data_IF_233084233927
#
_entry.id   IF_233084233927
#
_cell.length_a   1.000
_cell.length_b   1.000
_cell.length_c   1.000
_cell.angle_alpha   90.00
_cell.angle_beta   90.00
_cell.angle_gamma   90.00
#
_symmetry.space_group_name_H-M   'P 1'
#
loop_
_entity.id
_entity.type
_entity.pdbx_description
1 polymer ?
#
# COMPACT_ATOMS: atom_id res chain seq x y z
N UNK A 1 24.55 2.59 -15.91
CA UNK A 1 22.92 2.61 -15.77
C UNK A 1 23.40 0.90 -14.88
N UNK A 2 22.27 1.08 -13.80
CA UNK A 2 22.15 -0.36 -12.87
C UNK A 2 21.47 -1.27 -13.36
N UNK A 3 21.02 -2.49 -13.44
CA UNK A 3 20.04 -3.12 -13.98
C UNK A 3 18.94 -3.06 -13.25
N UNK A 4 18.94 -2.13 -11.97
CA UNK A 4 17.64 -1.96 -11.65
C UNK A 4 16.90 -0.26 -12.67
N UNK A 5 18.12 0.30 -12.81
CA UNK A 5 17.70 1.85 -13.66
C UNK A 5 16.72 1.19 -15.12
N UNK A 6 17.02 0.08 -15.78
CA UNK A 6 16.89 -0.29 -17.11
C UNK A 6 15.25 -1.68 -16.55
N UNK A 7 15.06 -1.38 -15.47
CA UNK A 7 13.62 -2.30 -14.63
C UNK A 7 12.99 -1.35 -14.77
N UNK A 8 13.06 -0.14 -14.01
CA UNK A 8 11.69 1.20 -13.49
C UNK A 8 11.79 1.59 -14.73
N UNK A 9 10.44 2.05 -14.98
CA UNK A 9 9.79 2.76 -16.23
C UNK A 9 10.46 4.81 -16.05
N UNK A 10 11.22 4.76 -14.94
CA UNK A 10 12.24 6.12 -14.36
C UNK A 10 12.84 6.05 -13.42
N UNK A 11 14.44 6.00 -13.58
CA UNK A 11 15.34 5.97 -12.12
C UNK A 11 14.69 6.91 -11.52
N UNK A 12 14.99 6.27 -10.04
CA UNK A 12 14.92 7.28 -8.83
C UNK A 12 15.43 8.38 -9.06
N UNK A 13 14.54 9.47 -8.61
CA UNK A 13 14.79 10.65 -7.85
C UNK A 13 14.78 11.36 -6.30
N UNK A 14 16.06 11.83 -6.35
CA UNK A 14 16.13 11.88 -4.83
C UNK A 14 14.77 13.36 -4.62
N UNK A 15 14.28 13.29 -3.57
CA UNK A 15 13.09 14.03 -2.97
C UNK A 15 13.68 14.70 -1.41
N UNK A 16 13.88 16.41 -1.74
CA UNK A 16 14.98 16.78 -0.24
C UNK A 16 13.71 16.92 0.87
N UNK A 17 12.52 17.39 0.17
CA UNK A 17 11.43 17.67 1.36
C UNK A 17 10.91 16.32 2.27
N UNK A 18 11.05 15.33 1.39
CA UNK A 18 10.28 13.81 1.88
C UNK A 18 11.87 12.80 2.45
N UNK A 19 13.05 13.19 2.34
CA UNK A 19 14.18 12.27 2.24
C UNK A 19 14.21 10.93 1.76
N UNK A 20 13.67 10.97 0.53
CA UNK A 20 13.53 9.69 0.26
C UNK A 20 13.31 9.26 -1.39
N UNK A 21 13.88 8.71 -1.84
CA UNK A 21 13.70 8.65 -3.30
C UNK A 21 12.21 7.91 -4.01
N UNK A 22 12.10 8.95 -4.83
CA UNK A 22 10.55 8.18 -5.46
C UNK A 22 10.94 8.01 -6.89
N UNK A 23 10.51 6.93 -7.23
CA UNK A 23 10.13 6.52 -8.86
C UNK A 23 8.74 6.26 -9.38
N UNK A 24 8.48 5.09 -10.21
CA UNK A 24 7.30 4.74 -10.92
C UNK A 24 7.67 3.45 -11.08
N UNK A 25 6.81 2.67 -10.76
CA UNK A 25 6.59 0.94 -10.85
C UNK A 25 5.49 -0.28 -11.33
N UNK A 26 5.88 -0.61 -12.68
CA UNK A 26 4.50 -1.09 -13.83
C UNK A 26 4.29 -2.37 -12.47
N UNK A 27 2.64 -2.36 -12.14
CA UNK A 27 1.69 -3.46 -11.74
C UNK A 27 0.33 -3.54 -12.28
N UNK A 28 0.20 -3.74 -13.35
CA UNK A 28 -0.26 -3.91 -14.51
C UNK A 28 -1.82 -4.91 -13.72
N UNK A 29 -1.35 -6.08 -12.83
CA UNK A 29 -2.18 -6.66 -12.14
C UNK A 29 -3.40 -5.54 -11.59
N UNK A 30 -2.91 -4.70 -10.85
CA UNK A 30 -3.50 -3.79 -10.00
C UNK A 30 -4.20 -2.60 -10.66
N UNK A 31 -4.27 -3.07 -12.27
CA UNK A 31 -4.62 -1.02 -13.15
C UNK A 31 -5.98 -1.26 -12.88
N UNK A 32 -7.11 -2.13 -12.84
CA UNK A 32 -8.56 -1.73 -13.20
C UNK A 32 -8.83 -2.21 -11.48
N UNK A 33 -8.02 -1.79 -10.07
CA UNK A 33 -8.43 -1.91 -9.21
C UNK A 33 -8.86 -0.18 -8.70
N UNK A 34 -10.54 0.21 -7.99
CA UNK A 34 -10.41 1.37 -8.39
C UNK A 34 -10.80 1.88 -7.20
N UNK A 35 -10.89 1.02 -5.70
CA UNK A 35 -12.11 1.67 -4.45
C UNK A 35 -12.84 2.29 -5.20
N UNK A 36 -13.49 2.54 -6.18
CA UNK A 36 -14.47 3.43 -6.35
C UNK A 36 -16.07 2.08 -6.81
N UNK A 37 -16.37 2.01 -5.54
CA UNK A 37 -17.75 1.62 -5.13
C UNK A 37 -18.64 3.04 -5.50
N UNK A 38 -18.93 3.02 -6.45
CA UNK A 38 -19.88 4.77 -6.40
C UNK A 38 -19.67 5.77 -5.38
N UNK A 39 -19.21 6.61 -5.43
CA UNK A 39 -19.22 7.28 -4.42
C UNK A 39 -18.95 6.97 -2.49
N UNK A 40 -18.08 7.23 -1.86
CA UNK A 40 -18.07 7.09 -0.41
C UNK A 40 -19.11 6.67 -0.25
N UNK A 41 -19.56 5.54 1.57
CA UNK A 41 -20.82 5.32 1.54
C UNK A 41 -21.20 6.42 2.41
N UNK A 42 -19.91 7.50 2.93
CA UNK A 42 -19.65 8.76 3.77
C UNK A 42 -20.12 9.41 3.07
N UNK A 43 -20.11 9.90 1.80
CA UNK A 43 -20.19 10.89 0.99
C UNK A 43 -21.92 10.77 0.43
N UNK A 44 -22.16 9.59 0.46
CA UNK A 44 -24.27 9.35 0.60
C UNK A 44 -24.30 9.39 1.78
N UNK A 45 -23.96 8.92 3.11
CA UNK A 45 -24.71 9.30 4.21
C UNK A 45 -24.71 11.29 4.54
N UNK A 46 -23.61 11.67 4.25
CA UNK A 46 -23.03 13.08 4.35
C UNK A 46 -24.32 13.91 3.43
N UNK A 47 -24.66 13.75 2.40
CA UNK A 47 -25.35 14.60 1.40
C UNK A 47 -26.57 14.20 1.45
N UNK A 48 -26.98 12.80 2.50
CA UNK A 48 -28.47 12.94 3.15
C UNK A 48 -28.83 13.34 4.50
N UNK A 49 -27.35 13.78 5.21
CA UNK A 49 -28.08 14.17 6.14
C UNK A 49 -27.85 15.98 5.87
N UNK A 50 -28.02 16.21 4.98
CA UNK A 50 -27.64 17.79 4.60
C UNK A 50 -26.83 18.78 4.78
N UNK A 51 -25.13 18.08 5.02
CA UNK A 51 -24.19 19.01 5.64
C UNK A 51 -23.59 18.99 4.37
N UNK A 52 -23.20 20.21 3.91
CA UNK A 52 -22.47 20.24 2.72
C UNK A 52 -20.77 20.48 2.94
N UNK A 53 -20.18 19.28 3.01
CA UNK A 53 -18.85 19.80 2.45
C UNK A 53 -18.12 18.94 1.39
N UNK A 54 -18.36 20.20 0.51
CA UNK A 54 -18.47 19.70 -1.07
C UNK A 54 -16.61 20.71 -1.01
N UNK A 55 -15.94 19.94 -0.99
CA UNK A 55 -14.22 19.96 -1.48
C UNK A 55 -13.39 19.25 -1.57
N UNK A 56 -14.32 17.63 -2.32
CA UNK A 56 -13.20 16.87 -2.94
C UNK A 56 -12.24 17.58 -3.89
N UNK A 57 -10.96 17.82 -3.71
CA UNK A 57 -10.04 18.31 -4.71
C UNK A 57 -9.77 18.03 -5.58
N UNK A 58 -10.41 18.46 -6.77
CA UNK A 58 -10.11 18.58 -8.55
C UNK A 58 -8.91 18.94 -8.62
N UNK A 59 -7.90 17.64 -8.35
CA UNK A 59 -6.10 17.71 -8.76
C UNK A 59 -6.55 17.47 -10.14
N UNK A 60 -6.29 18.41 -10.62
CA UNK A 60 -5.83 18.53 -12.41
C UNK A 60 -5.27 17.96 -13.13
N UNK A 61 -5.64 17.50 -14.32
CA UNK A 61 -5.34 16.03 -14.73
C UNK A 61 -3.60 16.15 -15.37
N UNK A 62 -2.71 16.95 -14.97
CA UNK A 62 -1.08 17.16 -15.79
C UNK A 62 -0.62 16.29 -14.49
N UNK A 63 -0.18 14.93 -15.27
CA UNK A 63 0.22 14.28 -14.50
C UNK A 63 0.02 12.95 -14.11
N UNK A 64 -1.08 12.12 -15.01
CA UNK A 64 -1.50 11.23 -14.49
C UNK A 64 -0.83 9.52 -15.06
N UNK A 65 -0.49 8.97 -14.12
CA UNK A 65 0.51 8.08 -14.60
C UNK A 65 -0.65 6.94 -15.37
N UNK A 66 0.49 6.23 -16.49
CA UNK A 66 -0.10 5.54 -16.93
C UNK A 66 -0.50 4.39 -16.35
N UNK A 67 -2.14 3.63 -16.95
CA UNK A 67 -2.76 2.61 -15.75
C UNK A 67 -1.92 1.65 -15.69
N UNK A 68 -2.21 0.76 -14.42
CA UNK A 68 -1.18 -0.16 -13.99
C UNK A 68 0.30 0.62 -13.18
N UNK A 69 0.40 2.09 -13.23
CA UNK A 69 2.01 2.51 -13.16
C UNK A 69 1.35 3.49 -11.67
N UNK A 70 2.11 2.95 -10.58
CA UNK A 70 2.34 3.55 -9.34
C UNK A 70 3.38 3.78 -8.75
N UNK A 71 3.32 5.01 -7.76
CA UNK A 71 4.60 5.56 -7.49
C UNK A 71 5.10 4.36 -6.39
N UNK A 72 6.97 4.58 -6.78
CA UNK A 72 7.32 3.97 -5.92
C UNK A 72 8.18 4.49 -4.79
N UNK A 73 8.63 4.44 -3.66
CA UNK A 73 9.05 5.52 -2.57
C UNK A 73 9.59 4.26 -2.04
N UNK A 74 10.98 4.91 -2.08
CA UNK A 74 12.10 4.25 -1.30
C UNK A 74 12.51 4.67 -0.45
N UNK A 75 12.43 4.39 0.82
CA UNK A 75 12.62 5.22 1.96
C UNK A 75 14.41 5.07 2.15
N UNK A 76 14.97 6.47 2.81
CA UNK A 76 16.07 6.53 3.00
C UNK A 76 16.70 7.47 4.52
N UNK A 77 16.05 6.61 5.73
CA UNK A 77 16.16 7.34 6.97
C UNK A 77 17.65 7.50 7.20
N UNK A 78 18.58 6.43 6.89
CA UNK A 78 19.86 6.12 6.95
C UNK A 78 20.67 7.86 5.99
N UNK A 79 20.22 8.26 5.11
CA UNK A 79 20.12 9.25 3.99
C UNK A 79 21.71 8.59 3.09
N UNK A 80 21.49 7.57 2.76
CA UNK A 80 22.60 7.08 1.99
C UNK A 80 22.18 8.06 0.65
N UNK A 81 23.23 7.83 -0.30
CA UNK A 81 23.25 8.79 -1.58
C UNK A 81 22.75 7.75 -2.69
N UNK A 82 21.99 6.75 -2.00
CA UNK A 82 21.66 6.03 -3.28
C UNK A 82 20.53 4.94 -2.60
N UNK A 83 19.97 4.34 -3.15
CA UNK A 83 19.19 3.11 -2.71
C UNK A 83 19.73 2.26 -2.55
N UNK A 84 19.88 1.42 -1.24
CA UNK A 84 20.62 0.33 -1.34
C UNK A 84 20.64 -1.06 -1.31
N UNK A 85 21.59 -1.50 -1.95
CA UNK A 85 21.59 -3.47 -2.27
C UNK A 85 20.45 -4.10 -2.15
N UNK A 86 20.22 -4.22 -0.48
CA UNK A 86 18.92 -5.32 -0.68
C UNK A 86 17.45 -3.91 -0.65
N UNK A 87 17.32 -3.05 -0.86
CA UNK A 87 16.45 -2.12 -1.59
C UNK A 87 16.37 -2.63 -3.15
N UNK A 88 17.59 -2.09 -4.01
CA UNK A 88 17.62 -3.02 -5.23
C UNK A 88 17.24 -4.37 -5.77
N UNK A 89 17.86 -5.01 -4.58
CA UNK A 89 17.37 -6.43 -4.62
C UNK A 89 15.70 -6.88 -4.28
N UNK A 90 14.73 -6.03 -3.94
CA UNK A 90 13.63 -6.09 -3.43
C UNK A 90 12.72 -5.80 -4.60
N UNK A 91 13.40 -4.84 -5.24
CA UNK A 91 12.74 -3.63 -6.56
C UNK A 91 12.92 -5.01 -7.47
N UNK A 92 13.88 -5.44 -7.74
CA UNK A 92 14.56 -6.69 -8.82
C UNK A 92 13.24 -7.89 -8.80
N UNK A 93 13.35 -8.33 -7.29
CA UNK A 93 12.51 -9.45 -6.72
C UNK A 93 10.76 -9.28 -7.20
N UNK A 94 10.41 -7.92 -6.93
CA UNK A 94 8.91 -7.50 -7.66
C UNK A 94 8.74 -7.44 -8.79
N UNK A 95 9.87 -7.07 -9.39
CA UNK A 95 9.74 -7.05 -11.32
C UNK A 95 9.56 -8.54 -11.86
N UNK A 96 10.62 -9.15 -11.18
CA UNK A 96 10.61 -10.55 -11.79
C UNK A 96 9.65 -11.30 -11.11
N UNK A 97 9.12 -11.08 -9.84
CA UNK A 97 8.04 -12.30 -9.06
C UNK A 97 6.50 -11.33 -8.71
N UNK A 98 6.24 -10.57 -9.62
CA UNK A 98 5.48 -9.48 -9.55
C UNK A 98 4.06 -9.43 -9.33
N UNK A 99 3.48 -10.94 -10.23
CA UNK A 99 2.06 -11.60 -10.12
C UNK A 99 2.16 -12.26 -8.96
N UNK A 100 3.42 -13.21 -8.69
CA UNK A 100 3.44 -13.46 -7.23
C UNK A 100 2.88 -13.16 -5.68
N UNK A 101 3.85 -12.05 -5.70
CA UNK A 101 3.70 -11.08 -4.70
C UNK A 101 2.63 -10.37 -4.57
N UNK A 102 1.89 -10.01 -5.78
CA UNK A 102 0.77 -9.18 -5.96
C UNK A 102 -0.65 -10.19 -5.38
N UNK A 103 -0.61 -11.42 -6.02
CA UNK A 103 -1.58 -12.56 -5.25
C UNK A 103 -1.76 -12.64 -3.94
N UNK A 104 -0.18 -13.13 -3.43
CA UNK A 104 -0.18 -13.25 -1.83
C UNK A 104 -0.69 -12.02 -1.00
N UNK A 105 -0.09 -10.62 -1.80
CA UNK A 105 -0.94 -9.52 -0.81
C UNK A 105 -2.37 -9.79 -0.80
N UNK A 106 -2.95 -9.93 -1.87
CA UNK A 106 -4.53 -9.63 -2.79
C UNK A 106 -5.12 -10.81 -1.42
N UNK A 107 -4.21 -12.30 -1.47
CA UNK A 107 -4.51 -13.32 -0.44
C UNK A 107 -4.73 -13.16 0.85
N UNK A 108 -3.60 -12.00 1.45
CA UNK A 108 -3.48 -11.99 2.85
C UNK A 108 -4.91 -10.85 3.39
N UNK A 109 -4.93 -10.03 2.65
CA UNK A 109 -6.09 -8.92 2.66
C UNK A 109 -7.49 -9.59 2.32
N UNK A 110 -7.84 -10.67 1.25
CA UNK A 110 -8.72 -11.22 1.19
C UNK A 110 -9.27 -12.28 2.32
N UNK A 111 -8.29 -12.89 3.02
CA UNK A 111 -9.07 -13.71 4.75
C UNK A 111 -8.83 -12.71 5.67
N UNK A 112 -8.20 -11.54 5.78
CA UNK A 112 -8.29 -10.62 6.83
C UNK A 112 -9.61 -9.61 6.70
N UNK A 113 -10.25 -9.37 5.39
CA UNK A 113 -11.71 -8.08 4.83
C UNK A 113 -12.69 -9.40 5.23
N UNK A 114 -12.40 -10.41 5.10
CA UNK A 114 -13.97 -11.52 4.83
C UNK A 114 -13.92 -11.53 6.33
N UNK A 115 -13.07 -11.79 7.23
CA UNK A 115 -13.09 -12.31 8.86
C UNK A 115 -13.37 -10.60 9.39
N UNK A 116 -13.05 -9.62 9.12
CA UNK A 116 -13.25 -8.39 9.77
C UNK A 116 -14.70 -8.04 9.19
N UNK A 117 -15.44 -7.69 7.81
CA UNK A 117 -16.71 -7.63 7.38
C UNK A 117 -17.88 -8.56 7.97
N UNK A 118 -17.49 -10.18 8.00
CA UNK A 118 -18.77 -10.65 9.07
C UNK A 118 -18.23 -10.52 10.11
N UNK A 119 -17.67 -9.41 10.78
CA UNK A 119 -17.42 -9.33 12.27
C UNK A 119 -18.38 -7.99 12.34
N UNK A 120 -17.74 -7.08 11.25
CA UNK A 120 -18.30 -5.14 11.50
C UNK A 120 -19.55 -5.69 11.01
N UNK A 121 -20.24 -6.21 10.30
CA UNK A 121 -21.58 -6.64 10.32
C UNK A 121 -22.53 -6.97 11.34
N UNK A 122 -21.77 -7.91 12.38
CA UNK A 122 -22.93 -8.58 13.06
C UNK A 122 -22.79 -7.48 14.46
N UNK A 123 -21.45 -6.19 14.35
CA UNK A 123 -21.93 -5.28 15.48
C UNK A 123 -21.79 -4.07 14.29
N UNK A 124 -22.69 -3.68 14.03
CA UNK A 124 -22.34 -1.92 13.45
C UNK A 124 -22.32 -1.68 14.29
N UNK A 125 -21.79 -0.07 13.91
CA UNK A 125 -21.65 1.42 14.60
C UNK A 125 -23.27 1.54 15.03
N UNK A 126 -23.48 2.93 15.89
CA UNK A 126 -25.08 2.78 15.85
C UNK A 126 -25.85 3.52 14.91
N UNK A 127 -25.06 3.43 13.55
CA UNK A 127 -25.51 4.62 12.66
C UNK A 127 -24.74 3.93 11.39
N UNK A 128 -25.66 2.14 11.02
CA UNK A 128 -26.43 2.52 9.96
C UNK A 128 -27.74 1.65 10.46
N UNK A 129 -28.92 2.81 9.60
CA UNK A 129 -30.22 2.55 9.82
C UNK A 129 -30.82 1.70 9.19
N UNK A 130 -30.28 0.93 8.26
CA UNK A 130 -30.65 -0.39 7.42
C UNK A 130 -29.78 -1.28 6.83
N UNK A 131 -30.55 -2.59 6.41
CA UNK A 131 -29.41 -3.82 6.02
C UNK A 131 -28.65 -3.32 4.57
N UNK A 132 -29.31 -2.24 4.02
CA UNK A 132 -28.72 -1.86 2.87
C UNK A 132 -27.51 -1.04 3.21
N UNK A 133 -27.84 -0.36 4.06
CA UNK A 133 -26.66 1.02 4.78
C UNK A 133 -25.29 -0.54 5.11
N UNK A 134 -25.54 -1.47 5.72
CA UNK A 134 -24.53 -2.26 6.34
C UNK A 134 -23.89 -2.78 4.49
N UNK A 135 -24.57 -3.00 4.01
CA UNK A 135 -23.92 -3.73 2.37
C UNK A 135 -23.07 -3.12 2.12
N UNK A 136 -23.33 -1.38 1.97
CA UNK A 136 -22.47 0.03 1.33
C UNK A 136 -21.76 -0.23 1.92
N UNK A 137 -21.18 -0.44 3.56
CA UNK A 137 -20.69 0.19 4.46
C UNK A 137 -19.02 -1.16 4.51
N UNK A 138 -19.76 -2.08 4.16
CA UNK A 138 -19.30 -3.59 4.52
C UNK A 138 -19.56 -4.59 3.31
N UNK A 139 -19.24 -4.20 2.14
CA UNK A 139 -19.45 -5.16 0.88
C UNK A 139 -18.77 -6.62 0.86
N UNK A 140 -20.08 -7.79 0.67
CA UNK A 140 -18.69 -9.19 1.63
C UNK A 140 -18.78 -9.47 -0.36
N UNK A 141 -17.04 -10.30 -0.27
CA UNK A 141 -16.44 -11.09 -1.59
C UNK A 141 -15.98 -12.06 -1.15
N UNK A 142 -16.25 -12.99 -1.78
CA UNK A 142 -16.08 -14.89 -1.94
C UNK A 142 -14.78 -15.06 -3.02
N UNK A 143 -14.21 -13.62 -3.42
CA UNK A 143 -12.09 -14.25 -3.80
C UNK A 143 -11.92 -13.36 -3.95
N UNK A 144 -10.65 -13.36 -4.27
CA UNK A 144 -9.13 -12.10 -4.01
C UNK A 144 -9.82 -10.99 -5.25
N UNK A 145 -9.85 -11.72 -6.33
CA UNK A 145 -10.51 -10.57 -7.41
C UNK A 145 -11.80 -9.80 -6.57
N UNK A 146 -12.69 -10.30 -6.17
CA UNK A 146 -13.67 -9.45 -6.02
C UNK A 146 -12.80 -8.28 -4.93
N UNK A 147 -11.65 -8.23 -4.53
CA UNK A 147 -11.29 -7.00 -3.93
C UNK A 147 -11.71 -5.60 -4.65
N UNK A 148 -11.25 -5.81 -6.06
CA UNK A 148 -10.98 -4.93 -7.18
C UNK A 148 -12.04 -3.42 -7.04
N UNK A 149 -13.71 -3.72 -6.85
CA UNK A 149 -13.80 -2.49 -6.36
C UNK A 149 -13.59 -1.47 -5.32
N UNK A 150 -13.01 -2.34 -4.33
CA UNK A 150 -13.14 -2.31 -2.93
C UNK A 150 -11.89 -1.45 -2.64
N UNK A 151 -10.54 -2.09 -2.96
CA UNK A 151 -9.31 -1.37 -3.01
C UNK A 151 -8.65 -0.75 -4.44
N UNK A 152 -7.86 0.06 -4.02
CA UNK A 152 -6.96 0.90 -5.13
C UNK A 152 -5.59 0.54 -4.32
N UNK A 153 -4.83 0.15 -5.24
CA UNK A 153 -2.72 0.71 -5.16
C UNK A 153 -3.09 2.33 -4.94
N UNK A 154 -2.36 2.74 -3.82
CA UNK A 154 -1.74 4.38 -3.74
C UNK A 154 -0.38 4.25 -3.81
N UNK A 155 0.05 3.65 -3.44
CA UNK A 155 1.92 3.53 -3.64
C UNK A 155 2.69 2.32 -3.43
N UNK A 156 3.78 1.98 -3.77
CA UNK A 156 4.50 1.04 -2.99
C UNK A 156 5.82 1.66 -2.43
N UNK A 157 5.83 0.84 -0.96
CA UNK A 157 7.30 1.30 -0.44
C UNK A 157 8.36 0.43 -0.04
N UNK A 158 9.27 0.80 -0.64
CA UNK A 158 10.73 0.00 -0.25
C UNK A 158 11.57 0.28 0.74
N UNK A 159 11.58 -0.36 2.03
CA UNK A 159 11.65 -0.52 3.29
C UNK A 159 13.58 -0.19 3.39
N UNK A 160 13.87 0.43 4.16
CA UNK A 160 15.25 0.47 4.67
C UNK A 160 15.75 -0.82 4.91
N UNK A 161 14.88 -1.74 6.21
CA UNK A 161 14.85 -2.60 7.09
C UNK A 161 14.83 -4.17 5.65
N UNK A 162 16.10 -4.71 6.23
CA UNK A 162 16.08 -5.56 5.37
C UNK A 162 16.22 -7.44 6.32
N UNK A 163 14.91 -7.82 5.96
CA UNK A 163 14.97 -9.45 6.86
C UNK A 163 15.44 -10.61 6.30
N UNK A 164 16.35 -11.28 5.81
CA UNK A 164 17.50 -12.24 5.29
C UNK A 164 17.92 -11.36 4.23
N UNK A 165 18.99 -10.35 4.13
CA UNK A 165 19.28 -9.77 3.01
C UNK A 165 18.30 -9.02 2.48
N UNK A 166 17.00 -9.19 2.45
CA UNK A 166 16.38 -8.27 1.18
C UNK A 166 15.16 -7.42 1.99
N UNK A 167 15.25 -6.26 1.53
CA UNK A 167 14.28 -5.37 2.30
C UNK A 167 12.79 -5.70 1.61
N UNK A 168 12.07 -5.13 2.92
CA UNK A 168 10.70 -5.43 2.98
C UNK A 168 9.42 -4.50 2.15
N UNK A 169 8.52 -4.81 1.12
CA UNK A 169 8.01 -3.65 0.39
C UNK A 169 6.60 -4.29 0.75
N UNK A 170 6.27 -2.16 0.91
CA UNK A 170 4.92 -1.74 1.17
C UNK A 170 4.30 -1.93 0.36
N UNK A 171 2.33 -2.55 0.01
CA UNK A 171 1.34 -2.24 -0.78
C UNK A 171 0.40 -1.44 0.14
N UNK A 172 0.25 -0.21 -0.77
CA UNK A 172 -0.45 1.08 0.52
C UNK A 172 -1.87 0.86 -0.65
N UNK A 173 -3.21 0.91 -0.04
CA UNK A 173 -4.03 0.90 -1.07
C UNK A 173 -4.80 2.11 -0.42
N UNK A 174 -6.12 2.69 -0.93
CA UNK A 174 -7.09 3.36 -0.62
C UNK A 174 -7.68 1.95 -0.46
N UNK A 175 -9.14 2.08 0.56
CA UNK A 175 -10.14 1.53 0.61
C UNK A 175 -11.58 2.31 0.30
N UNK A 176 -12.48 1.73 0.33
CA UNK A 176 -13.97 2.32 -0.01
C UNK A 176 -14.68 2.60 1.38
N UNK A 177 -13.99 1.58 2.29
CA UNK A 177 -14.75 1.43 3.11
C UNK A 177 -14.36 2.23 4.54
N UNK A 178 -13.00 3.12 4.37
CA UNK A 178 -12.33 3.57 5.30
C UNK A 178 -11.52 5.07 4.56
N UNK A 179 -12.28 6.09 4.47
CA UNK A 179 -11.42 7.11 4.33
C UNK A 179 -10.44 7.86 4.81
N UNK A 180 -10.18 7.27 5.85
CA UNK A 180 -9.15 7.80 6.52
C UNK A 180 -7.80 7.37 6.92
N UNK A 181 -8.38 6.06 7.09
CA UNK A 181 -6.48 5.03 7.41
C UNK A 181 -6.40 4.38 6.13
N UNK A 182 -6.85 4.25 5.27
CA UNK A 182 -6.37 3.18 4.40
C UNK A 182 -6.08 1.50 4.72
N UNK A 183 -5.18 1.08 3.99
CA UNK A 183 -5.16 -0.60 4.05
C UNK A 183 -3.60 -0.75 3.65
N UNK A 184 -2.62 -1.12 4.74
CA UNK A 184 -1.51 -1.53 4.50
C UNK A 184 -0.88 -2.60 4.44
N UNK A 185 -0.21 -3.50 3.83
CA UNK A 185 0.23 -5.06 3.57
C UNK A 185 1.99 -4.78 3.42
N UNK A 186 2.33 -5.19 4.50
CA UNK A 186 4.32 -5.41 4.45
C UNK A 186 4.19 -6.61 4.01
N UNK A 187 5.05 -6.80 2.92
CA UNK A 187 5.96 -8.09 2.11
C UNK A 187 7.35 -8.48 2.67
N UNK A 188 8.07 -10.00 2.96
CA UNK A 188 9.25 -10.09 2.90
C UNK A 188 9.21 -11.34 1.29
N UNK A 189 9.42 -10.42 0.28
CA UNK A 189 10.00 -11.42 -0.68
C UNK A 189 8.19 -12.05 -1.23
N UNK A 190 7.55 -12.91 -0.54
CA UNK A 190 6.18 -14.10 -1.38
C UNK A 190 5.86 -14.12 -0.11
N UNK A 191 5.71 -13.78 1.15
CA UNK A 191 5.37 -13.73 2.25
C UNK A 191 4.58 -12.37 2.93
N UNK A 192 3.23 -12.06 2.78
CA UNK A 192 2.97 -10.92 3.80
C UNK A 192 2.93 -11.61 5.75
N UNK A 193 3.42 -10.46 5.85
CA UNK A 193 4.22 -10.47 7.29
C UNK A 193 3.48 -9.71 8.36
N UNK A 194 2.70 -8.62 7.73
CA UNK A 194 1.43 -8.39 8.49
C UNK A 194 0.60 -7.37 7.97
N UNK A 195 -0.14 -6.57 8.33
CA UNK A 195 -1.51 -6.01 7.85
C UNK A 195 -2.42 -5.47 8.53
N UNK A 196 -2.76 -4.02 8.00
CA UNK A 196 -2.96 -3.02 8.96
C UNK A 196 -3.93 -1.82 8.38
N UNK A 197 -3.84 -0.84 8.80
CA UNK A 197 -3.60 0.59 8.44
C UNK A 197 -2.32 0.44 7.42
N UNK A 198 -2.82 1.80 6.26
CA UNK A 198 -1.71 1.93 5.29
C UNK A 198 -0.31 2.40 6.30
N UNK A 199 -0.21 2.76 7.46
CA UNK A 199 1.12 2.81 8.12
C UNK A 199 1.61 1.73 8.05
N UNK A 200 1.11 0.61 7.72
CA UNK A 200 1.84 -0.66 7.94
C UNK A 200 2.67 -1.10 6.87
N UNK A 201 2.39 -0.18 5.36
CA UNK A 201 2.74 0.13 4.36
C UNK A 201 3.95 0.71 4.38
N UNK A 202 3.56 1.91 5.21
CA UNK A 202 4.77 3.37 4.59
C UNK A 202 5.53 3.08 6.06
N UNK A 203 5.42 2.82 7.25
CA UNK A 203 6.15 3.03 8.02
C UNK A 203 7.67 2.61 8.59
N UNK A 204 8.68 2.65 8.46
CA UNK A 204 9.76 1.48 8.35
C UNK A 204 9.62 0.97 10.02
N UNK A 205 9.86 -0.10 10.27
CA UNK A 205 9.82 -0.63 10.83
C UNK A 205 10.84 -1.39 11.69
N UNK A 206 12.21 -0.71 12.36
CA UNK A 206 13.27 -1.08 13.16
C UNK A 206 12.41 -1.72 14.67
N UNK A 207 12.81 -3.14 14.05
CA UNK A 207 12.42 -3.62 14.72
C UNK A 207 13.26 -3.94 16.33
N UNK A 208 12.79 -3.55 17.29
CA UNK A 208 13.70 -3.48 18.60
C UNK A 208 13.18 -4.19 19.23
N UNK A 209 14.10 -5.71 18.83
CA UNK A 209 14.08 -6.48 19.92
C UNK A 209 15.52 -6.56 20.77
N UNK A 210 15.19 -6.37 21.78
CA UNK A 210 15.45 -6.45 23.32
C UNK A 210 15.14 -7.61 23.17
N UNK A 211 15.87 -8.81 23.17
CA UNK A 211 16.21 -10.09 23.72
C UNK A 211 17.26 -10.64 23.19
N UNK A 212 18.62 -10.12 22.73
CA UNK A 212 19.84 -11.17 22.67
C UNK A 212 20.57 -10.60 21.35
N UNK A 213 19.48 -10.17 20.15
CA UNK A 213 20.32 -10.16 18.89
C UNK A 213 19.98 -8.86 18.63
N UNK A 214 20.91 -8.41 18.15
CA UNK A 214 20.70 -6.90 17.58
C UNK A 214 21.27 -6.53 16.55
N UNK A 215 19.94 -6.34 15.80
CA UNK A 215 20.57 -5.87 14.17
C UNK A 215 21.36 -4.07 13.93
N UNK A 216 22.25 -4.61 13.75
CA UNK A 216 23.24 -3.33 13.88
C UNK A 216 22.57 -2.69 12.49
N UNK A 217 22.11 -1.14 12.56
CA UNK A 217 22.46 -0.57 11.27
C UNK A 217 23.99 0.09 11.29
N UNK A 218 24.62 -1.05 10.51
CA UNK A 218 25.95 -0.79 9.53
C UNK A 218 25.57 -0.18 8.76
N UNK A 219 25.66 1.29 9.06
CA UNK A 219 26.00 2.48 8.03
C UNK A 219 27.25 1.98 7.22
N UNK A 220 26.77 1.89 6.04
CA UNK A 220 28.02 1.33 4.83
C UNK A 220 29.12 2.97 4.97
N UNK A 221 30.33 2.75 5.58
CA UNK A 221 31.24 3.80 5.41
C UNK A 221 31.47 3.72 4.27
N UNK A 222 31.03 5.02 3.45
CA UNK A 222 31.72 5.27 2.44
C UNK A 222 33.35 5.42 2.18
N UNK A 223 33.84 4.65 1.23
CA UNK A 223 35.41 4.17 0.75
C UNK A 223 35.56 6.00 -0.15
#
# INVERSE_FOLDING_TARGET
MSDMEKSLRTPPIWDDELEEWNATIPIPELAGFDASSEKSVLDRFTQKMGTRSGELSQHDDEGALPAGTFPLIIHNRMRNSDPTRSQQDAIELLLFRRRSMVNAALEAIFNWYTAWSVRSRATPPAFPSSPEDIDDLYPLVDTPEGLGPLIKLEAVHVHESSRGGVSDIGFEFITCWDDEHGLGVLMNRLQCIDLGTADVASSDRYETVLDGTLWKLVAVASA
#
